data_IF_567506023693
#
_entry.id   IF_567506023693
#
_cell.length_a   1.000
_cell.length_b   1.000
_cell.length_c   1.000
_cell.angle_alpha   90.00
_cell.angle_beta   90.00
_cell.angle_gamma   90.00
#
_symmetry.space_group_name_H-M   'P 1'
#
loop_
_entity.id
_entity.type
_entity.pdbx_description
1 polymer ?
#
# COMPACT_ATOMS: atom_id res chain seq x y z
N UNK A 1 -12.07 -11.85 31.70
CA UNK A 1 -11.29 -10.97 31.21
C UNK A 1 -11.31 -10.98 29.38
N UNK A 2 -12.47 -9.82 29.02
CA UNK A 2 -12.50 -9.62 27.18
C UNK A 2 -10.59 -9.00 27.14
N UNK A 3 -10.08 -9.76 26.08
CA UNK A 3 -8.61 -9.09 26.03
C UNK A 3 -9.14 -7.71 25.07
N UNK A 4 -8.65 -6.46 26.23
CA UNK A 4 -8.07 -5.46 25.77
C UNK A 4 -8.36 -4.63 24.45
N UNK A 5 -8.11 -5.74 23.29
CA UNK A 5 -7.23 -5.48 22.03
C UNK A 5 -8.33 -4.59 20.84
N UNK A 6 -9.20 -5.07 20.99
CA UNK A 6 -10.65 -4.65 20.03
C UNK A 6 -10.74 -2.95 20.02
N UNK A 7 -10.58 -2.57 21.87
CA UNK A 7 -11.31 -1.37 21.91
C UNK A 7 -10.02 -0.28 21.46
N UNK A 8 -8.96 -0.86 20.57
CA UNK A 8 -7.78 0.14 20.26
C UNK A 8 -7.49 0.64 19.03
N UNK A 9 -8.12 0.24 17.98
CA UNK A 9 -7.99 0.65 16.33
C UNK A 9 -8.66 1.54 16.31
N UNK A 10 -9.48 2.38 17.13
CA UNK A 10 -9.92 3.95 16.81
C UNK A 10 -10.80 3.75 15.30
N UNK A 11 -11.52 4.46 15.11
CA UNK A 11 -12.57 4.59 14.31
C UNK A 11 -11.58 4.67 12.82
N UNK A 12 -10.93 5.40 12.90
CA UNK A 12 -10.07 5.13 11.56
C UNK A 12 -9.28 3.87 11.11
N UNK A 13 -8.74 3.00 12.20
CA UNK A 13 -8.22 1.58 12.14
C UNK A 13 -9.69 0.89 11.92
N UNK A 14 -10.68 0.82 12.00
CA UNK A 14 -11.92 0.17 11.45
C UNK A 14 -12.22 0.97 10.52
N UNK A 15 -12.21 1.40 9.96
CA UNK A 15 -12.75 2.06 8.34
C UNK A 15 -11.07 1.61 8.12
N UNK A 16 -10.04 1.22 7.98
CA UNK A 16 -9.44 0.71 7.16
C UNK A 16 -9.35 -0.82 7.11
N UNK A 17 -9.75 -1.53 8.33
CA UNK A 17 -9.85 -2.70 8.06
C UNK A 17 -11.15 -2.93 7.21
N UNK A 18 -12.35 -2.53 6.92
CA UNK A 18 -13.51 -2.39 6.80
C UNK A 18 -13.40 -2.48 5.09
N UNK A 19 -12.33 -1.09 4.80
CA UNK A 19 -12.49 -1.35 3.64
C UNK A 19 -11.21 -2.02 2.83
N UNK A 20 -10.65 -2.75 3.20
CA UNK A 20 -9.66 -3.99 2.59
C UNK A 20 -10.70 -5.20 3.13
N UNK A 21 -11.63 -5.21 4.11
CA UNK A 21 -12.33 -6.35 3.55
C UNK A 21 -13.01 -6.40 2.87
N UNK A 22 -14.29 -5.54 2.65
CA UNK A 22 -15.13 -4.67 1.71
C UNK A 22 -14.65 -5.30 0.18
N UNK A 23 -12.96 -4.81 -0.05
CA UNK A 23 -11.98 -4.95 -0.94
C UNK A 23 -11.76 -6.68 -1.51
N UNK A 24 -11.74 -7.13 -0.60
CA UNK A 24 -11.25 -8.72 -0.12
C UNK A 24 -12.59 -9.15 -0.67
N UNK A 25 -13.85 -8.96 0.03
CA UNK A 25 -14.87 -9.68 -0.97
C UNK A 25 -15.51 -9.17 -2.16
N UNK A 26 -15.22 -7.99 -2.63
CA UNK A 26 -15.32 -7.97 -3.94
C UNK A 26 -14.57 -8.67 -4.75
N UNK A 27 -13.36 -8.70 -4.76
CA UNK A 27 -12.08 -9.06 -5.12
C UNK A 27 -12.73 -11.15 -5.29
N UNK A 28 -13.03 -11.54 -4.36
CA UNK A 28 -13.76 -12.96 -4.27
C UNK A 28 -15.12 -13.36 -4.75
N UNK A 29 -15.70 -12.81 -5.02
CA UNK A 29 -17.06 -12.32 -5.55
C UNK A 29 -16.78 -11.98 -6.77
N UNK A 30 -16.13 -11.13 -7.53
CA UNK A 30 -15.17 -11.18 -8.73
C UNK A 30 -14.88 -12.36 -9.47
N UNK A 31 -13.73 -13.07 -8.65
CA UNK A 31 -12.98 -14.71 -9.92
C UNK A 31 -14.14 -15.31 -9.77
N UNK A 32 -15.38 -15.30 -8.47
CA UNK A 32 -16.78 -16.77 -8.29
C UNK A 32 -17.01 -16.20 -9.60
N UNK A 33 -17.17 -15.33 -10.18
CA UNK A 33 -18.45 -14.80 -11.00
C UNK A 33 -18.18 -14.46 -12.61
N UNK A 34 -16.69 -14.00 -12.67
CA UNK A 34 -15.90 -13.63 -13.88
C UNK A 34 -15.40 -14.60 -14.66
N UNK A 35 -16.12 -15.50 -15.57
CA UNK A 35 -15.44 -16.57 -16.40
C UNK A 35 -14.09 -16.09 -16.86
N UNK A 36 -13.13 -15.08 -16.98
CA UNK A 36 -11.85 -14.81 -17.37
C UNK A 36 -10.84 -14.07 -16.08
N UNK A 37 -10.71 -15.19 -14.87
CA UNK A 37 -9.68 -14.24 -14.16
C UNK A 37 -8.66 -13.76 -14.37
N UNK A 38 -7.39 -14.03 -15.70
CA UNK A 38 -6.82 -13.47 -15.50
C UNK A 38 -7.00 -11.89 -16.12
N UNK A 39 -8.00 -11.72 -17.19
CA UNK A 39 -8.30 -10.29 -17.52
C UNK A 39 -8.96 -9.02 -16.30
N UNK A 40 -9.92 -10.12 -15.38
CA UNK A 40 -10.24 -9.69 -14.00
C UNK A 40 -8.75 -8.83 -13.29
N UNK A 41 -8.33 -9.60 -13.23
CA UNK A 41 -6.85 -9.35 -11.91
C UNK A 41 -5.97 -8.23 -12.78
N UNK A 42 -5.86 -8.34 -13.68
CA UNK A 42 -5.59 -7.72 -14.98
C UNK A 42 -5.68 -6.20 -14.67
N UNK A 43 -7.22 -6.19 -14.84
CA UNK A 43 -7.71 -5.06 -14.81
C UNK A 43 -7.97 -4.48 -13.27
N UNK A 44 -8.22 -4.99 -12.31
CA UNK A 44 -7.76 -4.79 -10.76
C UNK A 44 -6.39 -4.54 -10.37
N UNK A 45 -5.61 -4.93 -11.08
CA UNK A 45 -3.69 -4.75 -11.33
C UNK A 45 -3.93 -3.42 -11.62
N UNK A 46 -4.53 -2.95 -12.68
CA UNK A 46 -3.85 -1.64 -13.45
C UNK A 46 -4.81 -0.56 -12.67
N UNK A 47 -6.20 -0.79 -11.94
CA UNK A 47 -6.34 0.31 -11.56
C UNK A 47 -5.94 1.05 -10.24
N UNK A 48 -5.60 -0.74 -9.15
CA UNK A 48 -4.82 -0.40 -7.98
C UNK A 48 -3.70 0.55 -7.71
N UNK A 49 -2.91 -0.11 -8.80
CA UNK A 49 -1.50 0.67 -9.01
C UNK A 49 -1.74 2.05 -9.38
N UNK A 50 -2.63 2.69 -10.05
CA UNK A 50 -3.22 4.34 -10.21
C UNK A 50 -3.60 4.83 -9.20
N UNK A 51 -4.72 3.98 -8.36
CA UNK A 51 -5.41 4.67 -7.13
C UNK A 51 -3.85 4.81 -5.81
N UNK A 52 -3.47 3.68 -6.33
CA UNK A 52 -2.24 3.21 -4.79
C UNK A 52 -0.94 4.80 -5.38
N UNK A 53 -0.49 5.29 -6.19
CA UNK A 53 -0.12 6.49 -6.75
C UNK A 53 -0.32 7.69 -6.29
N UNK A 54 -1.56 7.74 -6.44
CA UNK A 54 -2.49 8.92 -6.16
C UNK A 54 -2.62 9.09 -4.48
N UNK A 55 -2.73 7.84 -3.78
CA UNK A 55 -3.00 7.44 -2.41
C UNK A 55 -1.37 8.03 -1.73
N UNK A 56 -0.24 7.38 -2.67
CA UNK A 56 0.72 7.88 -2.01
C UNK A 56 1.14 9.32 -2.10
N UNK A 57 1.24 9.64 -2.87
CA UNK A 57 1.27 11.07 -3.69
C UNK A 57 0.25 12.09 -2.47
N UNK A 58 -0.73 12.01 -2.10
CA UNK A 58 -1.59 12.25 -1.23
C UNK A 58 -0.88 12.37 0.40
N UNK A 59 -0.49 11.06 0.70
CA UNK A 59 0.24 10.98 2.17
C UNK A 59 1.79 11.77 1.79
N UNK A 60 2.14 11.84 0.99
CA UNK A 60 3.65 12.11 1.07
C UNK A 60 3.21 13.83 1.54
N UNK A 61 2.47 14.22 0.85
CA UNK A 61 2.19 16.02 0.75
C UNK A 61 1.50 16.06 2.23
N UNK A 62 0.65 15.48 3.02
CA UNK A 62 0.77 15.03 4.17
C UNK A 62 1.34 15.14 5.32
N UNK A 63 2.59 14.34 4.89
CA UNK A 63 3.51 14.05 5.81
C UNK A 63 4.02 15.11 5.44
N UNK A 64 4.88 15.77 4.40
CA UNK A 64 5.82 17.29 4.09
C UNK A 64 4.67 18.47 5.56
N UNK A 65 3.71 18.33 5.16
CA UNK A 65 2.99 19.36 6.01
C UNK A 65 3.08 19.14 7.31
N UNK A 66 2.52 18.14 7.65
CA UNK A 66 2.62 17.90 9.20
C UNK A 66 4.29 18.01 9.54
N UNK A 67 5.15 17.20 9.20
CA UNK A 67 6.89 17.22 9.27
C UNK A 67 7.36 18.40 9.48
N UNK A 68 7.28 19.26 8.19
CA UNK A 68 8.12 20.53 7.95
C UNK A 68 7.75 21.33 7.98
N UNK A 69 5.93 21.43 7.88
CA UNK A 69 5.53 22.70 8.20
C UNK A 69 4.78 23.11 9.26
N UNK A 70 4.30 22.40 9.94
CA UNK A 70 3.46 22.52 11.32
C UNK A 70 4.86 21.59 12.57
N UNK A 71 5.94 21.28 11.77
CA UNK A 71 6.67 20.69 12.86
C UNK A 71 6.35 19.68 13.82
N UNK A 72 5.21 18.86 13.67
CA UNK A 72 5.05 18.01 14.28
C UNK A 72 5.61 16.33 13.84
N UNK A 73 5.57 15.78 14.90
CA UNK A 73 5.72 14.02 14.63
C UNK A 73 4.13 13.36 14.18
N UNK A 74 4.38 11.65 13.66
CA UNK A 74 3.39 11.18 13.53
C UNK A 74 2.49 10.60 14.10
N UNK A 75 1.02 11.54 13.36
CA UNK A 75 -0.20 11.27 14.32
C UNK A 75 -0.73 9.89 14.24
N UNK A 76 -1.85 9.31 15.30
CA UNK A 76 -1.97 8.09 15.13
C UNK A 76 -2.97 7.64 13.92
N UNK A 77 -3.81 8.87 13.36
CA UNK A 77 -4.59 8.50 12.53
C UNK A 77 -3.39 8.27 10.87
N UNK A 78 -2.51 9.37 10.62
CA UNK A 78 -1.16 8.85 9.37
C UNK A 78 -0.97 7.54 9.75
N UNK A 79 -0.26 7.16 10.91
CA UNK A 79 0.07 5.46 11.01
C UNK A 79 -0.99 4.41 10.35
N UNK A 80 -2.27 4.78 11.28
CA UNK A 80 -3.44 3.45 10.84
C UNK A 80 -3.60 3.56 9.48
N UNK A 81 -3.82 4.75 8.63
CA UNK A 81 -3.73 5.12 7.02
C UNK A 81 -2.73 3.96 6.36
N UNK A 82 -1.20 4.59 7.07
CA UNK A 82 -0.20 4.00 6.26
C UNK A 82 0.00 2.35 6.66
N UNK A 83 -0.60 2.04 7.15
CA UNK A 83 -1.02 0.56 7.74
C UNK A 83 -1.90 -0.14 6.72
N UNK A 84 -3.08 0.51 6.11
CA UNK A 84 -4.12 0.54 5.61
C UNK A 84 -3.62 0.32 4.13
N UNK A 85 -2.53 1.42 3.46
CA UNK A 85 -1.86 1.26 2.46
C UNK A 85 -1.15 0.07 2.24
N UNK A 86 -0.24 -0.10 3.35
CA UNK A 86 0.38 -1.22 3.34
C UNK A 86 0.04 -2.73 3.01
N UNK A 87 -1.56 -2.79 3.57
CA UNK A 87 -1.91 -4.09 3.31
C UNK A 87 -2.74 -4.33 1.70
N UNK A 88 -2.96 -2.65 0.71
CA UNK A 88 -3.05 -3.11 -0.30
C UNK A 88 -1.88 -3.19 -1.20
N UNK A 89 -0.69 -2.44 -0.80
CA UNK A 89 0.38 -2.43 -1.52
C UNK A 89 1.13 -4.49 -1.31
N UNK A 90 0.65 -4.91 -0.07
CA UNK A 90 0.93 -6.96 -0.53
C UNK A 90 0.21 -7.19 -1.13
N UNK A 91 -1.19 -6.72 -1.02
CA UNK A 91 -2.39 -7.62 -2.04
C UNK A 91 -1.71 -7.21 -3.06
N UNK A 92 -1.19 -6.02 -3.72
CA UNK A 92 -1.68 -5.75 -5.24
C UNK A 92 -0.23 -6.29 -5.77
N UNK A 93 1.05 -7.03 -4.71
CA UNK A 93 2.13 -7.54 -5.03
C UNK A 93 1.65 -9.08 -5.16
N UNK A 94 0.55 -9.98 -4.32
CA UNK A 94 -0.12 -11.07 -4.71
C UNK A 94 -0.86 -10.93 -6.23
N UNK A 95 -1.57 -10.19 -6.12
CA UNK A 95 -2.30 -10.12 -7.71
C UNK A 95 -1.21 -10.36 -8.52
N UNK A 96 -0.13 -9.26 -8.27
CA UNK A 96 1.00 -9.57 -9.95
C UNK A 96 1.56 -10.68 -10.00
N UNK A 97 1.82 -11.35 -8.69
CA UNK A 97 2.32 -12.55 -8.36
C UNK A 97 1.31 -13.86 -9.12
N UNK A 98 0.06 -13.76 -8.31
CA UNK A 98 -0.96 -14.68 -9.44
C UNK A 98 -0.74 -14.47 -10.71
N UNK A 99 -0.83 -13.52 -11.48
CA UNK A 99 -0.72 -13.12 -12.72
C UNK A 99 0.35 -14.17 -13.66
N UNK A 100 1.59 -13.70 -12.89
CA UNK A 100 2.86 -14.18 -13.31
C UNK A 100 3.15 -15.79 -13.43
N UNK A 101 2.01 -16.30 -11.84
CA UNK A 101 2.05 -17.99 -11.92
C UNK A 101 0.81 -18.25 -12.93
N UNK A 102 -0.09 -17.41 -13.33
CA UNK A 102 -0.93 -17.71 -14.64
C UNK A 102 -0.18 -17.84 -15.78
N UNK A 103 0.91 -17.46 -15.97
CA UNK A 103 1.59 -17.09 -17.26
C UNK A 103 1.52 -15.82 -18.29
N UNK A 104 0.93 -14.78 -17.12
CA UNK A 104 1.33 -13.28 -17.41
C UNK A 104 2.41 -12.78 -17.16
N UNK A 105 3.03 -11.84 -17.93
CA UNK A 105 4.38 -11.44 -18.00
C UNK A 105 4.62 -9.97 -18.12
N UNK A 106 5.21 -9.16 -17.40
CA UNK A 106 5.12 -7.74 -17.64
C UNK A 106 6.18 -7.66 -19.06
N UNK A 107 5.69 -6.06 -19.48
CA UNK A 107 6.52 -5.37 -20.52
C UNK A 107 7.90 -5.77 -20.21
N UNK A 108 8.54 -5.43 -18.97
CA UNK A 108 10.02 -6.05 -18.84
C UNK A 108 9.84 -6.49 -17.35
N UNK A 109 10.87 -7.53 -17.36
CA UNK A 109 11.30 -8.44 -16.37
C UNK A 109 11.89 -7.36 -15.29
N UNK A 110 12.24 -6.21 -14.65
CA UNK A 110 12.65 -5.61 -13.79
C UNK A 110 11.34 -5.05 -12.92
N UNK A 111 9.84 -5.02 -13.54
CA UNK A 111 8.59 -5.10 -13.12
C UNK A 111 8.61 -5.73 -11.75
N UNK A 112 8.99 -6.84 -11.83
CA UNK A 112 9.00 -7.94 -10.71
C UNK A 112 10.16 -7.20 -9.31
N UNK A 113 10.93 -6.91 -10.04
CA UNK A 113 12.21 -6.07 -8.95
C UNK A 113 11.21 -5.07 -8.30
N UNK A 114 10.49 -3.67 -8.83
CA UNK A 114 10.34 -2.67 -8.34
C UNK A 114 8.67 -3.44 -7.98
N UNK A 115 8.09 -4.38 -8.18
CA UNK A 115 6.75 -4.86 -7.75
C UNK A 115 7.10 -5.34 -6.20
N UNK A 116 8.23 -6.08 -6.09
CA UNK A 116 8.74 -6.19 -4.89
C UNK A 116 9.23 -4.69 -3.60
N UNK A 117 9.61 -4.33 -4.56
CA UNK A 117 10.16 -2.46 -3.74
C UNK A 117 9.01 -1.97 -3.40
N UNK A 118 7.83 -2.03 -3.61
CA UNK A 118 6.41 -1.37 -3.31
C UNK A 118 6.17 -1.91 -1.76
N UNK A 119 6.22 -3.43 -2.06
CA UNK A 119 5.92 -4.09 -0.84
C UNK A 119 6.65 -4.04 0.41
N UNK A 120 7.81 -4.21 0.11
CA UNK A 120 9.09 -3.70 0.98
C UNK A 120 8.91 -2.37 1.32
N UNK A 121 8.61 -1.49 0.38
CA UNK A 121 9.24 0.53 1.38
C UNK A 121 8.52 0.34 2.46
N UNK A 122 7.05 0.52 2.48
CA UNK A 122 6.55 0.50 4.03
C UNK A 122 6.58 0.36 5.03
N UNK A 123 7.05 -1.42 5.32
CA UNK A 123 7.12 -2.00 6.11
C UNK A 123 8.92 -1.46 6.90
N UNK A 124 9.89 -1.09 5.79
CA UNK A 124 10.97 -0.59 6.04
C UNK A 124 10.62 0.53 7.02
N UNK A 125 9.73 1.58 6.62
CA UNK A 125 9.69 2.93 6.68
C UNK A 125 8.74 2.95 8.27
N UNK A 126 7.95 2.06 8.34
CA UNK A 126 7.19 1.12 9.75
C UNK A 126 8.44 0.66 10.84
N UNK A 127 8.99 -0.05 10.06
CA UNK A 127 10.37 -0.48 11.08
C UNK A 127 11.41 0.60 11.65
N UNK A 128 11.59 1.80 10.98
CA UNK A 128 12.05 3.19 10.88
C UNK A 128 11.47 3.81 12.30
N UNK A 129 10.26 3.85 12.35
CA UNK A 129 9.32 4.59 13.03
C UNK A 129 9.91 3.60 14.42
N UNK A 130 9.32 2.36 14.79
CA UNK A 130 9.10 1.95 16.04
C UNK A 130 10.25 1.58 16.45
N UNK A 131 11.43 1.65 15.73
CA UNK A 131 12.82 1.68 16.34
C UNK A 131 13.98 2.85 16.72
N UNK A 132 13.01 3.74 16.19
CA UNK A 132 13.70 4.97 16.30
C UNK A 132 13.90 5.77 17.46
N UNK A 133 14.71 6.24 18.41
CA UNK A 133 14.34 6.46 20.09
C UNK A 133 14.79 7.76 19.99
N UNK A 134 14.94 8.80 19.10
CA UNK A 134 14.53 10.66 19.58
C UNK A 134 13.68 10.71 18.09
N UNK A 135 12.91 11.40 18.15
CA UNK A 135 11.88 12.25 17.39
C UNK A 135 12.78 13.32 16.32
N UNK A 136 11.90 13.10 15.16
CA UNK A 136 10.25 13.15 14.62
C UNK A 136 10.37 11.94 13.85
N UNK A 137 9.87 10.86 13.97
CA UNK A 137 9.93 9.58 13.05
C UNK A 137 9.16 10.43 11.62
N UNK A 138 8.81 11.56 11.72
CA UNK A 138 8.06 11.91 10.37
C UNK A 138 8.62 12.26 9.13
N UNK A 139 10.24 12.16 9.30
CA UNK A 139 11.16 12.27 8.41
C UNK A 139 11.34 11.26 7.69
N UNK A 140 10.83 10.06 8.62
CA UNK A 140 11.10 8.32 8.03
C UNK A 140 10.06 8.47 6.75
N UNK A 141 8.74 9.03 7.01
CA UNK A 141 7.53 8.77 6.77
C UNK A 141 7.25 9.64 4.95
N UNK A 142 8.26 10.58 5.29
CA UNK A 142 8.42 11.72 3.86
C UNK A 142 9.20 10.74 3.08
N UNK A 143 10.37 10.17 3.53
CA UNK A 143 11.42 9.83 2.75
C UNK A 143 10.38 7.97 1.71
N UNK A 144 9.49 7.60 2.81
CA UNK A 144 8.50 6.32 2.46
C UNK A 144 7.57 6.56 1.73
N UNK A 145 6.89 7.62 1.32
CA UNK A 145 6.12 8.05 0.63
C UNK A 145 6.62 8.61 -0.56
N UNK A 146 8.04 8.87 -0.31
CA UNK A 146 8.54 9.87 -1.97
C UNK A 146 9.47 8.32 -2.14
N UNK A 147 10.03 7.37 -1.57
CA UNK A 147 10.51 6.00 -2.51
C UNK A 147 9.30 5.47 -2.98
N UNK A 148 7.90 5.05 -1.78
CA UNK A 148 6.81 4.19 -2.26
C UNK A 148 6.43 4.92 -3.91
N UNK A 149 6.27 6.05 -3.85
CA UNK A 149 5.77 7.02 -5.33
C UNK A 149 6.36 6.73 -6.29
N UNK A 150 7.73 6.53 -6.05
CA UNK A 150 9.40 6.93 -7.06
C UNK A 150 8.72 5.56 -7.96
N UNK A 151 8.92 4.35 -6.94
CA UNK A 151 8.78 2.93 -7.57
C UNK A 151 7.55 2.58 -7.77
N UNK A 152 6.17 2.98 -7.69
CA UNK A 152 5.11 2.62 -8.44
C UNK A 152 5.41 3.09 -9.56
N UNK A 153 5.77 4.52 -9.99
CA UNK A 153 5.97 5.13 -11.70
C UNK A 153 7.05 4.04 -11.98
N UNK A 154 8.17 3.73 -11.60
CA UNK A 154 9.12 3.03 -12.28
C UNK A 154 7.87 1.52 -12.63
N UNK A 155 7.20 0.75 -11.76
CA UNK A 155 6.27 -0.76 -11.80
C UNK A 155 5.29 0.22 -12.41
N UNK A 156 4.77 0.86 -13.08
CA UNK A 156 3.65 1.26 -13.81
C UNK A 156 4.20 1.49 -15.17
N UNK A 157 5.53 1.93 -15.27
CA UNK A 157 6.03 1.88 -16.98
C UNK A 157 6.89 1.17 -17.29
N UNK A 158 6.91 -0.08 -16.22
CA UNK A 158 7.66 -1.44 -16.72
C UNK A 158 6.68 -2.54 -16.89
N UNK A 159 5.32 -2.16 -16.37
CA UNK A 159 4.40 -3.66 -16.55
C UNK A 159 3.60 -3.60 -17.94
N UNK A 160 3.33 -2.55 -18.41
CA UNK A 160 2.70 -3.24 -19.99
C UNK A 160 3.31 -3.76 -20.68
N UNK A 161 2.47 -5.16 -21.11
CA UNK A 161 3.10 -6.14 -21.74
C UNK A 161 2.19 -6.82 -22.31
#
# INVERSE_FOLDING_TARGET
MIPKTLHQLGTTGIIGAMLFIAFLIWLILGLLITPDDYGFLHQIHYWISRVGLAVAIIMLVIAIYIGLIRHGDVTPWFRRVTYTIMAFMVMQGMIGGAMWLAGGRPGEEVHIIYGYGVVLSLPFFVFVEVTAKKRPAMGSYIWGFTMLAAIIVRTITTGPG
#
